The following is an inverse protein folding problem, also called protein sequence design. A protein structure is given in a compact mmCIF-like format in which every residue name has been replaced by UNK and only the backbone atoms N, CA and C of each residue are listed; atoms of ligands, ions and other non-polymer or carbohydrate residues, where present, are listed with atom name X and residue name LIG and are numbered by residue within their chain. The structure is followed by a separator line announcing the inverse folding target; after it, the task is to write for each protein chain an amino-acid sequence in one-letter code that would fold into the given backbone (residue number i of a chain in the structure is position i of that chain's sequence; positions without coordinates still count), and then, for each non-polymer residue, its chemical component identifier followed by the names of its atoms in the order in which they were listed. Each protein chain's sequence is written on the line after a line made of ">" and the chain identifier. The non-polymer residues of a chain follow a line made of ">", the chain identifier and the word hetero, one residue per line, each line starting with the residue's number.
data_IF_494482015935
#
_entry.id   IF_494482015935
#
_cell.length_a   1.000
_cell.length_b   1.000
_cell.length_c   1.000
_cell.angle_alpha   90.00
_cell.angle_beta   90.00
_cell.angle_gamma   90.00
#
_symmetry.space_group_name_H-M   'P 1'
#
loop_
_entity.id
_entity.type
_entity.pdbx_description
1 polymer ?
#
# COMPACT_ATOMS: atom_id res chain seq x y z
N UNK A 1 -10.32 9.90 -5.00
CA UNK A 1 -8.51 9.21 -4.47
C UNK A 1 -8.52 9.12 -3.41
N UNK A 2 -8.53 8.18 -2.38
CA UNK A 2 -8.50 7.58 -1.11
C UNK A 2 -6.26 8.29 -1.11
N UNK A 3 -6.35 9.35 -0.27
CA UNK A 3 -5.00 9.45 -0.21
C UNK A 3 -4.43 9.35 1.07
N UNK A 4 -5.30 8.93 2.00
CA UNK A 4 -5.04 8.63 3.78
C UNK A 4 -6.06 7.66 4.15
N UNK A 5 -5.39 7.02 4.67
CA UNK A 5 -6.20 5.63 5.53
C UNK A 5 -5.95 5.41 7.14
N UNK A 6 -6.74 5.71 7.22
CA UNK A 6 -6.82 5.81 9.24
C UNK A 6 -7.69 4.94 9.74
N UNK A 7 -7.11 4.13 10.49
CA UNK A 7 -7.73 2.73 11.22
C UNK A 7 -7.20 1.51 11.60
N UNK A 8 -7.92 0.64 12.21
CA UNK A 8 -7.33 -0.11 13.23
C UNK A 8 -6.21 -1.58 12.48
N UNK A 9 -4.95 -1.27 12.70
CA UNK A 9 -4.50 -2.27 11.98
C UNK A 9 -4.87 -4.38 12.60
N UNK A 10 -5.40 -4.58 11.43
CA UNK A 10 -6.21 -5.52 12.16
C UNK A 10 -5.27 -7.22 11.56
N UNK A 11 -4.83 -6.99 10.61
CA UNK A 11 -3.76 -8.32 10.40
C UNK A 11 -2.29 -7.35 9.14
N UNK A 12 -1.60 -8.11 8.79
CA UNK A 12 -0.20 -7.55 8.47
C UNK A 12 0.35 -8.91 8.30
N UNK A 13 0.99 -9.37 6.26
CA UNK A 13 1.18 -10.15 5.74
C UNK A 13 2.69 -10.22 5.33
N UNK A 14 3.42 -10.87 4.49
CA UNK A 14 4.06 -10.37 3.65
C UNK A 14 3.68 -8.94 2.44
N UNK A 15 2.93 -8.75 1.97
CA UNK A 15 2.41 -8.08 1.04
C UNK A 15 1.57 -6.99 1.49
N UNK A 16 0.98 -7.16 2.32
CA UNK A 16 -0.10 -6.16 2.76
C UNK A 16 -0.57 -6.19 3.90
N UNK A 17 -1.20 -5.12 4.11
CA UNK A 17 -2.28 -4.77 5.83
C UNK A 17 -3.51 -4.93 5.55
N UNK A 18 -4.35 -5.52 6.60
CA UNK A 18 -5.82 -4.95 6.46
C UNK A 18 -5.79 -4.26 7.39
N UNK A 19 -6.59 -2.94 7.29
CA UNK A 19 -6.80 -1.79 7.77
C UNK A 19 -8.58 -1.81 8.26
N UNK A 20 -9.13 -1.81 8.86
CA UNK A 20 -9.98 -1.83 9.24
C UNK A 20 -10.73 -0.11 9.86
N UNK A 21 -12.28 0.26 9.03
CA UNK A 21 -12.37 1.16 8.94
C UNK A 21 -14.08 1.15 9.15
N UNK A 22 -14.21 1.30 10.05
CA UNK A 22 -16.10 0.75 10.52
C UNK A 22 -16.35 -0.16 10.13
N UNK A 23 -17.18 -0.92 9.26
CA UNK A 23 -17.60 -2.56 8.81
C UNK A 23 -16.69 -2.65 7.84
N UNK A 24 -15.23 -2.02 7.17
CA UNK A 24 -15.04 -2.58 6.37
C UNK A 24 -13.45 -2.72 6.47
N UNK A 25 -13.03 -3.62 5.92
CA UNK A 25 -11.41 -3.99 5.70
C UNK A 25 -11.13 -3.47 4.99
N UNK A 26 -9.93 -2.84 4.78
CA UNK A 26 -9.26 -2.89 3.40
C UNK A 26 -7.75 -3.09 3.50
N UNK A 27 -7.26 -3.70 2.18
CA UNK A 27 -6.73 -4.42 1.70
C UNK A 27 -5.26 -3.19 1.21
N UNK A 28 -4.00 -2.88 2.03
CA UNK A 28 -3.15 -2.23 1.95
C UNK A 28 -2.32 -2.47 1.43
N UNK A 29 -1.68 -2.81 -0.07
CA UNK A 29 -0.48 -3.32 -0.12
C UNK A 29 0.88 -2.06 0.60
N UNK A 30 1.83 -3.16 0.85
CA UNK A 30 3.22 -2.20 1.55
C UNK A 30 4.49 -2.26 1.02
N UNK A 31 5.20 -1.34 1.34
CA UNK A 31 6.61 -1.38 0.68
C UNK A 31 7.22 -2.30 1.89
N UNK A 32 8.00 -3.02 1.99
CA UNK A 32 8.90 -3.37 2.78
C UNK A 32 9.30 -2.68 3.90
N UNK A 33 9.52 -1.39 3.48
CA UNK A 33 10.31 -0.40 4.88
C UNK A 33 8.76 -0.83 5.64
N UNK A 34 7.82 -0.20 5.16
CA UNK A 34 6.41 0.32 5.43
C UNK A 34 6.03 -1.22 6.38
N UNK A 35 6.01 -2.19 5.71
CA UNK A 35 5.69 -3.77 6.70
C UNK A 35 6.06 -3.69 7.66
N UNK A 36 7.81 -3.67 8.08
CA UNK A 36 8.53 -3.68 9.04
C UNK A 36 8.09 -2.93 9.43
N UNK A 37 7.97 -1.54 10.02
CA UNK A 37 7.67 -0.55 10.88
C UNK A 37 6.25 -0.88 11.18
N UNK A 38 5.32 -1.67 10.75
CA UNK A 38 4.04 -1.50 11.10
C UNK A 38 3.78 -2.73 11.92
N UNK A 39 4.82 -3.77 11.80
CA UNK A 39 4.91 -5.38 12.64
C UNK A 39 4.44 -4.90 14.31
N UNK A 40 5.12 -3.72 14.44
CA UNK A 40 4.90 -3.61 16.20
C UNK A 40 3.67 -3.32 16.57
N UNK A 41 2.51 -2.63 15.59
CA UNK A 41 1.57 -1.58 15.30
C UNK A 41 0.46 -3.07 15.48
N UNK A 42 0.50 -3.79 15.28
CA UNK A 42 -0.97 -4.77 15.10
C UNK A 42 -1.84 -4.51 16.48
N UNK A 43 -3.07 -4.33 15.79
CA UNK A 43 -4.41 -4.26 16.60
C UNK A 43 -4.46 -3.03 17.46
N UNK A 44 -3.60 -1.82 16.99
CA UNK A 44 -3.49 -0.39 17.09
C UNK A 44 -3.96 0.33 15.82
N UNK A 45 -4.33 1.81 16.15
CA UNK A 45 -4.81 2.43 15.17
C UNK A 45 -3.27 2.54 14.31
N UNK A 46 -3.28 3.06 13.10
CA UNK A 46 -2.34 3.42 12.26
C UNK A 46 -3.00 4.35 11.21
N UNK A 47 -1.97 5.25 10.74
CA UNK A 47 -2.96 6.39 9.61
C UNK A 47 -1.82 6.12 8.67
N UNK A 48 -1.99 5.96 7.10
CA UNK A 48 -1.14 5.57 6.17
C UNK A 48 -1.91 6.80 5.20
N UNK A 49 -0.46 6.86 4.50
CA UNK A 49 -0.67 8.05 3.48
C UNK A 49 -0.65 6.98 2.24
N UNK A 50 -1.42 7.33 1.50
CA UNK A 50 -1.68 6.59 0.12
C UNK A 50 -1.78 7.02 -1.50
N UNK A 51 -1.52 6.13 -2.32
CA UNK A 51 -1.98 5.65 -3.31
C UNK A 51 -2.84 5.13 -4.16
N UNK A 52 -3.61 5.22 -5.50
CA UNK A 52 -4.53 4.22 -5.53
C UNK A 52 -3.94 3.96 -7.31
N UNK A 53 -3.57 2.55 -7.61
CA UNK A 53 -3.41 2.43 -8.85
C UNK A 53 -3.96 0.85 -9.35
N UNK A 54 -4.75 0.63 -10.84
CA UNK A 54 -5.23 -0.07 -11.53
C UNK A 54 -4.56 -1.26 -11.68
N UNK A 55 -4.33 -2.26 -11.15
CA UNK A 55 -3.22 -3.63 -11.29
C UNK A 55 -4.43 -4.73 -12.36
N UNK A 56 -3.89 -4.99 -13.44
CA UNK A 56 -4.32 -5.75 -14.24
C UNK A 56 -4.01 -5.70 -15.59
N UNK A 57 -4.47 -6.48 -16.63
CA UNK A 57 -4.24 -6.25 -18.35
C UNK A 57 -5.51 -6.07 -18.79
N UNK A 58 -5.75 -4.71 -19.30
CA UNK A 58 -6.71 -4.21 -20.01
C UNK A 58 -7.46 -5.64 -21.35
N UNK A 59 -6.16 -6.08 -21.65
CA UNK A 59 -6.92 -6.64 -23.07
C UNK A 59 -7.29 -8.24 -22.43
N UNK A 60 -7.49 -8.67 -21.29
CA UNK A 60 -7.89 -10.04 -20.29
C UNK A 60 -9.05 -9.10 -19.90
N UNK A 61 -9.62 -7.79 -19.96
CA UNK A 61 -10.94 -7.21 -19.30
C UNK A 61 -10.67 -7.53 -17.69
N UNK A 62 -9.35 -7.51 -16.63
CA UNK A 62 -9.06 -7.17 -15.70
C UNK A 62 -8.49 -6.41 -15.05
N UNK A 63 -9.38 -5.70 -14.28
CA UNK A 63 -8.25 -4.43 -13.93
C UNK A 63 -8.59 -4.61 -12.24
N UNK A 64 -7.87 -4.60 -11.48
CA UNK A 64 -8.23 -4.45 -10.03
C UNK A 64 -8.03 -3.35 -9.54
N UNK A 65 -8.34 -2.22 -9.01
CA UNK A 65 -7.85 -1.34 -8.00
C UNK A 65 -7.27 -1.66 -7.02
N UNK A 66 -6.19 -1.03 -6.09
CA UNK A 66 -5.20 -1.43 -5.24
C UNK A 66 -4.83 0.03 -4.84
N UNK A 67 -4.41 -0.34 -3.06
CA UNK A 67 -4.44 1.18 -2.53
C UNK A 67 -2.94 0.29 -1.87
N UNK A 68 -1.79 1.63 -2.22
CA UNK A 68 -0.39 1.26 -1.65
C UNK A 68 -0.41 2.31 -0.45
N UNK A 69 0.56 2.04 0.93
CA UNK A 69 0.33 2.96 1.70
C UNK A 69 1.65 2.93 2.70
N UNK A 70 1.82 4.32 3.11
CA UNK A 70 3.21 4.80 3.37
C UNK A 70 2.82 5.34 4.36
N UNK A 71 3.96 5.27 5.24
CA UNK A 71 4.07 5.78 6.65
C UNK A 71 4.17 7.67 6.70
N UNK A 72 5.03 8.06 5.62
CA UNK A 72 5.07 9.13 5.58
C UNK A 72 5.04 9.88 4.05
N UNK A 73 4.92 11.52 3.36
CA UNK A 73 5.06 11.80 2.18
C UNK A 73 6.17 11.71 1.69
N UNK A 74 7.43 11.40 2.27
CA UNK A 74 9.17 11.62 1.65
C UNK A 74 8.53 9.63 1.17
N UNK A 75 8.08 9.03 1.66
CA UNK A 75 7.97 7.26 1.19
C UNK A 75 7.29 7.60 0.12
N UNK A 76 6.41 8.11 0.14
CA UNK A 76 4.85 7.74 -1.19
C UNK A 76 5.96 8.72 -2.17
N UNK A 77 6.72 9.38 -1.90
CA UNK A 77 7.27 10.94 -3.38
C UNK A 77 8.43 9.54 -3.73
N UNK A 78 9.08 8.77 -2.93
CA UNK A 78 10.15 7.86 -3.16
C UNK A 78 9.49 6.88 -3.86
N UNK A 79 8.40 6.55 -3.69
CA UNK A 79 7.73 5.13 -4.64
C UNK A 79 7.61 5.79 -5.82
N UNK A 80 6.99 7.02 -5.99
CA UNK A 80 6.95 7.77 -7.43
C UNK A 80 7.62 7.96 -8.21
N UNK A 81 8.81 8.37 -7.36
CA UNK A 81 9.91 8.58 -8.02
C UNK A 81 10.78 7.02 -8.76
N UNK A 82 10.30 5.89 -7.99
CA UNK A 82 11.07 4.55 -8.19
C UNK A 82 10.27 4.11 -9.63
N UNK A 83 8.48 3.86 -9.01
CA UNK A 83 7.50 3.89 -10.45
C UNK A 83 7.82 4.64 -11.83
N UNK A 84 8.66 5.73 -11.34
CA UNK A 84 8.64 6.62 -12.65
C UNK A 84 9.91 6.39 -13.70
N UNK A 85 11.07 5.37 -13.12
CA UNK A 85 12.12 4.66 -13.73
C UNK A 85 11.31 3.75 -14.86
N UNK A 86 12.09 3.57 -16.05
CA UNK A 86 11.27 2.64 -17.04
C UNK A 86 12.01 1.15 -16.67
N UNK A 87 11.24 0.24 -16.72
CA UNK A 87 11.41 -1.10 -16.15
C UNK A 87 10.87 -1.49 -14.92
N UNK A 88 10.62 -0.47 -14.09
CA UNK A 88 10.18 -0.92 -12.85
C UNK A 88 8.77 -1.01 -12.45
N UNK A 89 8.11 -2.06 -12.41
CA UNK A 89 6.66 -2.08 -11.89
C UNK A 89 6.35 -2.11 -10.55
N UNK A 90 5.27 -1.87 -9.69
CA UNK A 90 4.81 -1.59 -8.53
C UNK A 90 4.82 -2.72 -7.81
N UNK A 91 4.68 -3.55 -8.28
CA UNK A 91 5.51 -5.00 -7.47
C UNK A 91 7.11 -4.79 -7.31
N UNK A 92 7.82 -4.50 -8.03
CA UNK A 92 9.32 -4.36 -7.86
C UNK A 92 9.71 -3.30 -7.24
N UNK A 93 8.70 -1.75 -6.83
CA UNK A 93 9.13 -1.14 -6.17
C UNK A 93 9.06 -1.17 -4.99
N UNK A 94 7.94 -1.90 -4.40
CA UNK A 94 7.17 -2.28 -3.06
C UNK A 94 8.34 -2.94 -2.84
N UNK A 95 9.24 -3.99 -3.44
CA UNK A 95 10.37 -5.12 -2.83
C UNK A 95 11.30 -4.52 -2.83
N UNK A 96 11.77 -3.27 -3.41
CA UNK A 96 12.65 -2.61 -3.38
C UNK A 96 13.10 -1.52 -2.42
N UNK A 97 12.05 -1.02 -2.00
CA UNK A 97 11.83 -0.26 -0.76
C UNK A 97 11.81 -0.93 0.84
#
# INVERSE_FOLDING_TARGET
>A
MINRITGQLVAINETHASIRLGGLDYEVLLPDVVRRQLQAKLNSEVSLRTIEFLEGNPQQGRMVPRIVGFMNDAELEFFELFCSVDGVGVKKALRAM
#
